data_IF_440994285382
#
_entry.id   IF_440994285382
#
_cell.length_a   1.000
_cell.length_b   1.000
_cell.length_c   1.000
_cell.angle_alpha   90.00
_cell.angle_beta   90.00
_cell.angle_gamma   90.00
#
_symmetry.space_group_name_H-M   'P 1'
#
loop_
_entity.id
_entity.type
_entity.pdbx_description
1 polymer ?
#
# COMPACT_ATOMS: atom_id res chain seq x y z
N UNK A 1 -17.17 -9.03 -22.76
CA UNK A 1 -17.04 -8.21 -21.36
C UNK A 1 -15.63 -8.46 -21.13
N UNK A 2 -14.95 -7.71 -20.96
CA UNK A 2 -13.54 -7.62 -20.51
C UNK A 2 -13.69 -7.70 -18.82
N UNK A 3 -13.11 -8.80 -18.46
CA UNK A 3 -13.60 -9.00 -17.12
C UNK A 3 -12.42 -7.62 -16.52
N UNK A 4 -13.00 -7.15 -15.23
CA UNK A 4 -12.19 -6.15 -14.59
C UNK A 4 -11.62 -6.63 -13.69
N UNK A 5 -10.52 -6.45 -13.77
CA UNK A 5 -8.99 -6.78 -12.09
C UNK A 5 -9.38 -6.19 -11.34
N UNK A 6 -9.36 -6.22 -10.33
CA UNK A 6 -8.82 -5.64 -9.20
C UNK A 6 -7.63 -6.61 -8.40
N UNK A 7 -6.36 -5.46 -7.96
CA UNK A 7 -5.52 -6.05 -7.71
C UNK A 7 -5.34 -5.53 -6.01
N UNK A 8 -4.83 -6.66 -5.26
CA UNK A 8 -4.93 -5.91 -3.83
C UNK A 8 -3.80 -6.20 -3.35
N UNK A 9 -3.11 -5.12 -2.72
CA UNK A 9 -1.28 -5.03 -1.86
C UNK A 9 -1.97 -4.71 -0.52
N UNK A 10 -1.28 -5.53 0.24
CA UNK A 10 -0.79 -5.76 1.82
C UNK A 10 0.39 -5.39 2.16
N UNK A 11 0.27 -4.26 3.31
CA UNK A 11 1.28 -4.33 4.13
C UNK A 11 0.94 -3.86 5.64
N UNK A 12 1.14 -5.34 6.96
CA UNK A 12 1.16 -4.86 7.67
C UNK A 12 1.52 -4.42 9.01
N UNK A 13 1.74 -4.46 10.09
CA UNK A 13 2.34 -3.30 10.94
C UNK A 13 3.78 -3.82 11.03
N UNK A 14 4.78 -2.92 11.80
CA UNK A 14 6.17 -2.90 11.94
C UNK A 14 6.30 -3.36 12.83
N UNK A 15 7.57 -3.82 12.89
CA UNK A 15 8.21 -4.75 13.97
C UNK A 15 8.04 -3.47 15.39
N UNK A 16 8.89 -3.84 16.79
CA UNK A 16 8.82 -2.89 18.03
C UNK A 16 10.43 -2.25 17.65
N UNK A 17 11.30 -3.13 17.41
CA UNK A 17 12.82 -2.88 17.21
C UNK A 17 13.48 -2.01 16.08
N UNK A 18 14.47 -1.01 16.35
CA UNK A 18 15.08 -0.79 15.34
C UNK A 18 15.41 -1.46 13.91
N UNK A 19 15.82 -2.46 13.82
CA UNK A 19 16.12 -3.39 12.27
C UNK A 19 14.31 -3.43 11.79
N UNK A 20 13.70 -3.89 12.71
CA UNK A 20 12.48 -4.54 11.99
C UNK A 20 11.76 -2.97 11.40
N UNK A 21 11.74 -2.18 11.96
CA UNK A 21 11.22 -0.63 11.29
C UNK A 21 12.53 -0.43 10.17
N UNK A 22 13.36 -0.49 9.60
CA UNK A 22 14.04 -0.25 8.69
C UNK A 22 13.77 -1.42 7.34
N UNK A 23 13.73 -2.53 7.56
CA UNK A 23 13.18 -3.24 6.94
C UNK A 23 11.19 -3.23 6.66
N UNK A 24 11.04 -2.91 7.01
CA UNK A 24 9.46 -2.52 7.46
C UNK A 24 9.08 -1.03 6.49
N UNK A 25 10.63 -0.30 6.49
CA UNK A 25 10.35 1.05 5.33
C UNK A 25 10.78 0.51 4.14
N UNK A 26 12.03 -0.65 3.80
CA UNK A 26 12.22 -0.95 2.52
C UNK A 26 11.00 -1.76 1.63
N UNK A 27 10.08 -2.54 2.88
CA UNK A 27 8.78 -3.30 2.55
C UNK A 27 8.06 -2.07 1.65
N UNK A 28 7.64 -0.57 2.90
CA UNK A 28 7.02 -0.15 2.39
C UNK A 28 7.04 0.74 0.78
N UNK A 29 8.47 1.02 0.35
CA UNK A 29 8.73 1.18 -0.51
C UNK A 29 8.75 0.93 -1.78
N UNK A 30 9.05 -0.86 -1.51
CA UNK A 30 8.50 -2.13 -2.16
C UNK A 30 7.33 -2.32 -2.69
N UNK A 31 6.23 -2.09 -1.44
CA UNK A 31 5.01 -1.80 -1.75
C UNK A 31 4.76 -0.47 -3.09
N UNK A 32 4.98 0.48 -2.89
CA UNK A 32 4.76 1.77 -3.36
C UNK A 32 5.18 1.06 -5.07
N UNK A 33 6.78 0.83 -5.33
CA UNK A 33 6.84 0.60 -6.50
C UNK A 33 5.92 -0.51 -6.98
N UNK A 34 5.41 -1.86 -6.61
CA UNK A 34 4.55 -2.63 -6.93
C UNK A 34 2.64 -1.89 -7.31
N UNK A 35 2.51 -1.15 -6.58
CA UNK A 35 1.07 -0.49 -7.31
C UNK A 35 1.62 0.45 -8.42
N UNK A 36 3.02 1.35 -8.00
CA UNK A 36 3.18 2.01 -9.59
C UNK A 36 3.64 1.17 -11.33
N UNK A 37 4.32 -0.43 -10.82
CA UNK A 37 3.78 -1.46 -11.88
C UNK A 37 2.50 -1.64 -12.15
N UNK A 38 1.51 -2.26 -11.05
CA UNK A 38 0.32 -2.73 -11.04
C UNK A 38 -0.54 -1.61 -12.06
N UNK A 39 -0.64 0.30 -11.64
CA UNK A 39 -0.94 0.96 -12.22
C UNK A 39 -0.80 1.05 -13.72
N UNK A 40 -0.02 0.72 -14.46
CA UNK A 40 0.54 0.39 -15.88
C UNK A 40 -0.01 -0.39 -16.21
N UNK A 41 -0.55 -2.01 -15.78
CA UNK A 41 -1.16 -2.70 -16.65
C UNK A 41 -2.54 -2.22 -17.36
N UNK A 42 -3.09 -2.18 -18.36
CA UNK A 42 -4.27 -2.14 -18.85
C UNK A 42 -5.18 -2.80 -18.48
N UNK A 43 -5.21 -3.73 -17.82
CA UNK A 43 -6.54 -4.47 -17.36
C UNK A 43 -6.64 -4.34 -15.68
N UNK A 44 -5.80 -3.84 -14.67
CA UNK A 44 -6.05 -3.63 -13.89
C UNK A 44 -6.35 -2.60 -13.74
N UNK A 45 -8.25 -2.10 -13.24
CA UNK A 45 -8.58 -1.13 -13.49
C UNK A 45 -8.77 -0.09 -11.27
N UNK A 46 -8.66 -1.15 -10.87
CA UNK A 46 -9.04 -1.11 -9.35
C UNK A 46 -7.29 -1.26 -8.51
N UNK A 47 -6.88 -0.79 -7.52
CA UNK A 47 -5.74 -1.12 -6.50
C UNK A 47 -6.14 -0.69 -5.31
N UNK A 48 -6.37 -1.88 -4.58
CA UNK A 48 -6.75 -1.67 -2.92
C UNK A 48 -5.28 -1.98 -2.13
N UNK A 49 -4.76 -1.23 -1.27
CA UNK A 49 -3.62 -0.67 -0.60
C UNK A 49 -4.17 -1.37 0.76
N UNK A 50 -4.25 -1.91 1.30
CA UNK A 50 -4.84 -2.32 2.64
C UNK A 50 -3.72 -2.20 3.88
N UNK A 51 -3.35 -1.52 4.82
CA UNK A 51 -2.46 -1.19 5.54
C UNK A 51 -3.31 -0.42 7.11
N UNK A 52 -2.66 -1.06 8.09
CA UNK A 52 -2.51 0.16 9.48
C UNK A 52 -2.80 1.74 9.17
N UNK A 53 -3.70 2.25 9.99
CA UNK A 53 -3.52 3.55 10.14
C UNK A 53 -2.64 4.14 10.18
N UNK A 54 -1.65 4.00 11.37
CA UNK A 54 -0.41 4.78 10.71
C UNK A 54 0.49 4.58 9.72
N UNK A 55 0.04 3.75 8.43
CA UNK A 55 0.88 3.72 7.11
C UNK A 55 0.40 4.65 6.49
N UNK A 56 -0.36 5.02 6.15
CA UNK A 56 -1.18 6.01 5.25
C UNK A 56 -0.47 7.29 5.42
N UNK A 57 0.08 7.63 6.60
CA UNK A 57 0.62 9.05 6.79
C UNK A 57 2.32 8.72 5.90
N UNK A 58 2.77 7.56 6.28
CA UNK A 58 4.15 7.31 6.27
C UNK A 58 4.23 6.91 4.34
N UNK A 59 3.44 6.47 3.75
CA UNK A 59 3.39 6.47 2.09
C UNK A 59 3.33 7.92 1.86
N UNK A 60 2.65 9.22 2.19
CA UNK A 60 2.45 10.02 1.85
C UNK A 60 3.66 10.72 2.02
N UNK A 61 4.55 10.30 2.68
CA UNK A 61 6.04 11.09 2.80
C UNK A 61 7.15 10.73 1.70
N UNK A 62 6.56 9.47 0.58
CA UNK A 62 7.82 8.98 -0.23
C UNK A 62 7.04 9.36 -1.49
N UNK A 63 8.19 9.72 -2.10
CA UNK A 63 7.79 10.84 -3.44
C UNK A 63 7.18 10.00 -4.67
N UNK A 64 7.08 9.09 -4.55
CA UNK A 64 6.90 7.79 -5.85
C UNK A 64 5.17 7.85 -5.33
N UNK A 65 5.07 7.62 -4.59
CA UNK A 65 3.23 8.15 -4.16
C UNK A 65 2.39 8.77 -4.73
N UNK A 66 3.12 10.04 -4.75
CA UNK A 66 2.53 10.94 -5.28
C UNK A 66 2.05 11.36 -6.85
N UNK A 67 2.82 10.53 -7.37
CA UNK A 67 2.12 9.96 -8.85
C UNK A 67 0.74 9.05 -9.00
N UNK A 68 1.10 8.39 -8.15
CA UNK A 68 -0.11 7.33 -8.09
C UNK A 68 -1.41 7.02 -6.83
N UNK A 69 -1.37 8.43 -6.35
CA UNK A 69 -2.04 9.02 -5.32
C UNK A 69 -4.00 8.52 -5.57
N UNK A 70 -4.15 8.80 -6.91
CA UNK A 70 -5.09 8.68 -7.45
C UNK A 70 -5.98 7.17 -7.90
N UNK A 71 -4.72 6.63 -7.66
CA UNK A 71 -5.01 4.85 -8.59
C UNK A 71 -5.17 4.47 -7.27
N UNK A 72 -5.20 4.57 -5.94
CA UNK A 72 -5.33 3.97 -4.96
C UNK A 72 -6.74 4.00 -3.99
N UNK A 73 -7.36 2.78 -3.85
CA UNK A 73 -8.07 2.65 -2.97
C UNK A 73 -7.55 2.41 -1.43
N UNK A 74 -8.22 3.32 -0.89
CA UNK A 74 -7.31 2.48 0.61
C UNK A 74 -8.24 1.58 1.56
N UNK A 75 -7.51 0.35 2.36
CA UNK A 75 -8.25 0.17 3.15
C UNK A 75 -7.82 -0.17 4.01
N UNK A 76 -7.96 0.51 5.02
CA UNK A 76 -7.46 0.96 6.76
C UNK A 76 -7.63 0.23 7.77
N UNK A 77 -6.92 -0.61 8.23
CA UNK A 77 -6.89 -1.26 9.33
C UNK A 77 -7.22 -0.53 10.26
N UNK A 78 -8.47 0.03 11.22
CA UNK A 78 -8.34 0.52 12.40
C UNK A 78 -7.87 -0.11 13.80
N UNK A 79 -7.22 0.76 14.17
CA UNK A 79 -6.30 -0.13 15.58
C UNK A 79 -7.14 -0.69 16.18
N UNK A 80 -8.92 0.40 16.59
CA UNK A 80 -9.40 -0.43 17.57
C UNK A 80 -10.11 -2.17 17.07
N UNK A 81 -9.63 -2.44 15.95
CA UNK A 81 -10.39 -3.83 15.84
C UNK A 81 -9.49 -4.98 16.07
N UNK A 82 -9.28 -5.13 18.05
CA UNK A 82 -8.82 -6.28 18.57
C UNK A 82 -9.75 -7.65 18.27
N UNK A 83 -9.39 -8.52 17.54
CA UNK A 83 -10.11 -9.83 17.80
C UNK A 83 -9.49 -10.70 19.02
#
# INVERSE_FOLDING_TARGET
>A
MKHKITALVMLGESGSSKPEQLVHQASRKSAIQTVVKLSKIKDIQDIIVAVPSAEKHNWIQEDEYHHISQSIIWDIDSPNHRY
#
